data_IF_815684252241
#
_entry.id   IF_815684252241
#
_cell.length_a   1.000
_cell.length_b   1.000
_cell.length_c   1.000
_cell.angle_alpha   90.00
_cell.angle_beta   90.00
_cell.angle_gamma   90.00
#
_symmetry.space_group_name_H-M   'P 1'
#
loop_
_entity.id
_entity.type
_entity.pdbx_description
1 polymer ?
#
# COMPACT_ATOMS: atom_id res chain seq x y z
N UNK A 1 -11.55 5.39 17.55
CA UNK A 1 -12.65 5.98 16.38
C UNK A 1 -12.76 5.49 15.22
N UNK A 2 -14.12 4.37 15.17
CA UNK A 2 -14.55 3.82 14.15
C UNK A 2 -14.58 4.26 12.99
N UNK A 3 -13.81 4.79 11.62
CA UNK A 3 -14.51 5.16 11.00
C UNK A 3 -15.53 4.04 9.84
N UNK A 4 -17.04 4.74 9.96
CA UNK A 4 -17.75 4.10 8.97
C UNK A 4 -17.47 4.50 7.41
N UNK A 5 -16.62 3.78 6.94
CA UNK A 5 -16.67 4.59 5.53
C UNK A 5 -17.55 3.50 5.23
N UNK A 6 -18.83 3.91 4.33
CA UNK A 6 -19.59 3.21 3.51
C UNK A 6 -18.76 2.84 2.47
N UNK A 7 -18.48 1.25 2.40
CA UNK A 7 -18.00 0.68 1.60
C UNK A 7 -19.27 -0.26 0.76
N UNK A 8 -19.02 0.58 -0.67
CA UNK A 8 -19.69 -0.21 -1.83
C UNK A 8 -19.91 -1.80 -1.91
N UNK A 9 -20.84 -2.75 -1.53
CA UNK A 9 -20.51 -3.54 -1.56
C UNK A 9 -21.40 -4.27 -3.20
N UNK A 10 -20.56 -3.81 -3.77
CA UNK A 10 -20.99 -4.62 -5.31
C UNK A 10 -19.99 -4.97 -6.19
N UNK A 11 -19.73 -5.13 -7.20
CA UNK A 11 -18.38 -5.24 -8.39
C UNK A 11 -16.87 -4.37 -8.39
N UNK A 12 -17.14 -3.49 -7.92
CA UNK A 12 -16.56 -2.71 -7.81
C UNK A 12 -15.80 -2.27 -6.41
N UNK A 13 -15.91 -3.38 -5.63
CA UNK A 13 -14.94 -3.72 -4.27
C UNK A 13 -14.10 -5.33 -4.98
N UNK A 14 -13.20 -4.87 -4.47
CA UNK A 14 -11.98 -6.09 -4.78
C UNK A 14 -12.34 -7.23 -4.61
N UNK A 15 -12.59 -7.40 -3.18
CA UNK A 15 -12.94 -8.24 -2.49
C UNK A 15 -14.32 -9.07 -2.64
N UNK A 16 -15.37 -8.46 -3.05
CA UNK A 16 -16.33 -9.13 -4.05
C UNK A 16 -16.18 -9.52 -5.13
N UNK A 17 -14.94 -9.20 -5.81
CA UNK A 17 -14.26 -9.31 -7.07
C UNK A 17 -13.67 -10.40 -7.12
N UNK A 18 -13.02 -10.61 -5.94
CA UNK A 18 -12.27 -11.76 -5.61
C UNK A 18 -12.62 -13.07 -5.49
N UNK A 19 -13.89 -12.87 -4.97
CA UNK A 19 -15.01 -13.76 -3.96
C UNK A 19 -15.57 -14.53 -5.96
N UNK A 20 -15.92 -13.16 -6.55
CA UNK A 20 -16.66 -14.13 -7.54
C UNK A 20 -15.89 -14.75 -8.61
N UNK A 21 -14.49 -14.20 -8.87
CA UNK A 21 -13.59 -14.65 -9.92
C UNK A 21 -13.10 -16.08 -9.21
N UNK A 22 -12.58 -16.41 -7.80
CA UNK A 22 -12.72 -17.48 -7.38
C UNK A 22 -13.82 -18.36 -7.29
N UNK A 23 -15.26 -18.04 -7.30
CA UNK A 23 -16.00 -19.00 -7.33
C UNK A 23 -16.12 -19.04 -9.07
N UNK A 24 -16.47 -18.68 -9.78
CA UNK A 24 -15.85 -18.79 -11.43
C UNK A 24 -14.82 -19.67 -11.68
N UNK A 25 -13.49 -19.44 -11.24
CA UNK A 25 -12.36 -20.50 -12.25
C UNK A 25 -12.25 -21.86 -11.01
N UNK A 26 -12.99 -21.75 -10.09
CA UNK A 26 -12.77 -22.93 -9.29
C UNK A 26 -13.94 -23.68 -9.31
N UNK A 27 -15.09 -23.37 -10.17
CA UNK A 27 -16.57 -23.76 -9.56
C UNK A 27 -16.78 -23.88 -8.05
N UNK A 28 -16.79 -22.88 -7.41
CA UNK A 28 -16.60 -23.35 -6.08
C UNK A 28 -18.16 -23.14 -5.80
N UNK A 29 -19.03 -24.27 -5.52
CA UNK A 29 -20.28 -24.02 -4.86
C UNK A 29 -20.90 -23.21 -3.87
N UNK A 30 -22.12 -22.86 -3.20
CA UNK A 30 -22.00 -22.12 -2.04
C UNK A 30 -22.63 -21.02 -1.84
N UNK A 31 -23.26 -20.71 -1.01
CA UNK A 31 -23.61 -19.22 -0.53
C UNK A 31 -22.36 -18.75 0.54
N UNK A 32 -21.90 -17.50 0.36
CA UNK A 32 -20.62 -17.28 1.22
C UNK A 32 -21.16 -15.77 1.83
N UNK A 33 -21.14 -15.65 3.03
CA UNK A 33 -21.47 -14.15 3.46
C UNK A 33 -19.88 -13.62 3.79
N UNK A 34 -19.71 -12.22 3.77
CA UNK A 34 -18.47 -11.87 3.32
C UNK A 34 -19.11 -10.54 4.61
N UNK A 35 -17.96 -10.35 5.55
CA UNK A 35 -18.17 -9.10 6.92
C UNK A 35 -16.31 -8.18 6.68
N UNK A 36 -16.56 -7.30 5.88
CA UNK A 36 -15.33 -6.46 6.05
C UNK A 36 -15.29 -5.53 6.96
N UNK A 37 -14.31 -5.61 8.23
CA UNK A 37 -13.81 -4.82 9.20
C UNK A 37 -12.91 -3.84 8.64
N UNK A 38 -13.22 -2.87 8.17
CA UNK A 38 -12.13 -1.84 7.57
C UNK A 38 -11.29 -1.23 8.78
N UNK A 39 -9.75 -1.45 8.42
CA UNK A 39 -9.21 -0.51 9.63
C UNK A 39 -7.88 0.07 8.49
N UNK A 40 -7.60 0.05 7.59
CA UNK A 40 -6.67 0.92 6.54
C UNK A 40 -8.05 1.49 6.07
N UNK A 41 -7.56 2.92 6.17
CA UNK A 41 -8.68 3.75 5.41
C UNK A 41 -8.49 3.90 3.72
N UNK A 42 -9.62 4.29 3.30
CA UNK A 42 -9.94 4.52 2.26
C UNK A 42 -9.37 5.28 1.09
N UNK A 43 -9.02 5.61 0.21
CA UNK A 43 -8.00 6.46 -0.20
C UNK A 43 -6.65 7.06 0.06
N UNK A 44 -6.52 5.85 0.75
CA UNK A 44 -5.07 6.75 1.10
C UNK A 44 -3.87 6.15 0.68
N UNK A 45 -3.74 5.84 -0.71
CA UNK A 45 -2.37 4.95 -0.93
C UNK A 45 -1.92 4.02 -0.31
N UNK A 46 -2.73 3.01 0.48
CA UNK A 46 -2.31 1.85 1.41
C UNK A 46 -2.35 0.29 1.19
N UNK A 47 -3.19 0.36 0.21
CA UNK A 47 -3.32 -0.93 -0.44
C UNK A 47 -4.37 -1.52 -0.21
N UNK A 48 -5.56 -1.33 0.68
CA UNK A 48 -6.24 -1.87 1.48
C UNK A 48 -7.25 -2.29 1.13
N UNK A 49 -7.53 -2.00 -0.37
CA UNK A 49 -8.81 -3.09 -1.01
C UNK A 49 -8.28 -4.06 -1.54
N UNK A 50 -7.27 -4.13 -1.97
CA UNK A 50 -6.03 -4.99 -2.52
C UNK A 50 -5.80 -6.21 -0.97
N UNK A 51 -5.33 -5.83 -0.21
CA UNK A 51 -5.36 -7.13 0.79
C UNK A 51 -6.62 -7.43 1.76
N UNK A 52 -7.46 -6.73 1.62
CA UNK A 52 -9.27 -7.45 1.82
C UNK A 52 -9.11 -8.23 0.62
N UNK A 53 -8.75 -8.31 -0.87
CA UNK A 53 -9.43 -9.15 -1.83
C UNK A 53 -8.34 -9.99 -1.67
N UNK A 54 -6.97 -9.98 -1.26
CA UNK A 54 -5.95 -11.36 -1.01
C UNK A 54 -6.53 -12.01 0.00
N UNK A 55 -6.99 -11.35 1.04
CA UNK A 55 -7.84 -12.32 2.30
C UNK A 55 -8.77 -13.47 1.75
N UNK A 56 -9.54 -12.67 0.98
CA UNK A 56 -10.34 -13.19 0.57
C UNK A 56 -10.02 -14.76 -0.78
N UNK A 57 -9.35 -14.52 -1.63
CA UNK A 57 -8.22 -15.48 -2.25
C UNK A 57 -8.24 -16.48 -1.19
N UNK A 58 -6.99 -16.19 -0.36
CA UNK A 58 -6.62 -17.14 0.45
C UNK A 58 -7.29 -17.95 1.11
N UNK A 59 -8.85 -17.42 1.66
CA UNK A 59 -9.89 -18.22 2.47
C UNK A 59 -10.09 -18.79 1.83
N UNK A 60 -10.57 -18.72 0.50
CA UNK A 60 -11.48 -19.34 -0.61
C UNK A 60 -10.49 -20.50 -1.57
N UNK A 61 -9.39 -20.52 -1.37
CA UNK A 61 -8.12 -21.44 -1.71
C UNK A 61 -8.05 -22.51 -0.40
N UNK A 62 -8.23 -21.92 0.61
CA UNK A 62 -8.07 -22.90 1.97
C UNK A 62 -9.13 -23.90 1.73
N UNK A 63 -10.40 -23.31 1.40
CA UNK A 63 -11.72 -23.44 1.63
C UNK A 63 -11.86 -24.90 0.25
N UNK A 64 -11.33 -24.34 -0.80
CA UNK A 64 -11.18 -25.18 -2.26
C UNK A 64 -10.65 -26.61 -1.64
N UNK A 65 -9.26 -26.72 -1.15
CA UNK A 65 -8.76 -27.69 -0.60
C UNK A 65 -8.96 -28.33 0.29
N UNK A 66 -9.41 -27.68 1.47
CA UNK A 66 -10.28 -28.68 2.20
C UNK A 66 -11.79 -29.32 1.96
N UNK A 67 -12.05 -29.04 0.46
CA UNK A 67 -12.99 -30.04 -0.07
C UNK A 67 -12.45 -30.27 -1.05
N UNK A 68 -11.80 -30.82 -1.38
CA UNK A 68 -10.89 -30.93 -2.57
C UNK A 68 -11.16 -31.03 -3.76
N UNK A 69 -12.28 -29.65 -4.58
CA UNK A 69 -12.34 -28.50 -5.63
C UNK A 69 -10.47 -28.88 -6.39
N UNK A 70 -10.72 -29.18 -7.72
CA UNK A 70 -9.13 -28.56 -8.67
C UNK A 70 -8.95 -27.16 -8.35
N UNK A 71 -7.48 -27.02 -8.74
CA UNK A 71 -7.25 -26.13 -9.06
C UNK A 71 -7.13 -25.91 -10.32
N UNK A 72 -7.79 -24.91 -11.30
CA UNK A 72 -7.95 -24.63 -12.87
C UNK A 72 -7.30 -23.42 -12.72
N UNK A 73 -6.80 -22.43 -11.96
CA UNK A 73 -5.91 -21.07 -11.70
C UNK A 73 -5.80 -21.17 -10.97
N UNK A 74 -4.39 -20.40 -10.88
CA UNK A 74 -3.41 -20.24 -10.11
C UNK A 74 -3.43 -18.88 -8.77
N UNK A 75 -3.41 -18.58 -7.94
CA UNK A 75 -3.80 -17.95 -6.87
C UNK A 75 -3.34 -16.53 -7.51
N UNK A 76 -1.64 -16.68 -8.18
CA UNK A 76 -0.92 -15.49 -8.67
C UNK A 76 -2.08 -15.10 -10.29
N UNK A 77 -2.38 -15.62 -10.80
CA UNK A 77 -3.48 -14.90 -11.98
C UNK A 77 -4.55 -14.78 -11.69
N UNK A 78 -5.57 -15.22 -10.49
CA UNK A 78 -6.42 -14.65 -10.17
C UNK A 78 -6.48 -13.31 -9.52
N UNK A 79 -5.44 -13.29 -8.56
CA UNK A 79 -4.96 -12.16 -8.01
C UNK A 79 -4.68 -11.04 -8.80
N UNK A 80 -4.05 -10.79 -10.36
CA UNK A 80 -3.40 -9.95 -11.38
C UNK A 80 -4.98 -9.57 -12.01
N UNK A 81 -5.92 -10.39 -12.28
CA UNK A 81 -6.88 -10.29 -12.71
C UNK A 81 -8.10 -9.60 -11.56
N UNK A 82 -8.12 -9.88 -10.69
CA UNK A 82 -8.90 -8.88 -9.71
C UNK A 82 -8.20 -7.67 -9.30
N UNK A 83 -6.63 -7.06 -9.22
CA UNK A 83 -6.30 -6.23 -9.00
C UNK A 83 -4.90 -6.23 -9.48
N UNK A 84 -4.15 -4.88 -9.56
CA UNK A 84 -2.65 -4.75 -10.07
C UNK A 84 -1.95 -5.04 -8.52
N UNK A 85 -2.44 -4.49 -7.43
CA UNK A 85 -1.34 -4.34 -6.56
C UNK A 85 -1.98 -6.29 -5.33
N UNK A 86 -2.88 -6.96 -5.97
CA UNK A 86 -3.53 -8.05 -5.15
C UNK A 86 -2.70 -9.07 -5.02
N UNK A 87 -1.84 -9.12 -6.20
CA UNK A 87 -0.29 -10.43 -6.30
C UNK A 87 0.52 -9.79 -5.38
N UNK A 88 1.06 -8.73 -4.69
CA UNK A 88 1.88 -8.02 -3.69
C UNK A 88 1.20 -8.69 -3.05
N UNK A 89 -0.09 -8.37 -2.30
CA UNK A 89 -0.79 -8.55 -0.99
C UNK A 89 -1.05 -9.96 -1.12
N UNK A 90 -0.90 -11.03 -1.68
CA UNK A 90 -0.72 -12.25 -1.94
C UNK A 90 0.48 -13.09 -1.39
N UNK A 91 1.47 -12.50 -2.04
CA UNK A 91 3.01 -12.54 -1.76
C UNK A 91 3.44 -12.14 -0.29
N UNK A 92 2.91 -11.20 0.04
CA UNK A 92 2.96 -10.53 1.53
C UNK A 92 5.00 -10.62 1.85
N UNK A 93 5.53 -9.97 1.38
CA UNK A 93 7.03 -9.82 1.58
C UNK A 93 7.58 -8.74 0.44
N UNK A 94 8.43 -8.25 0.90
CA UNK A 94 9.22 -6.84 0.43
C UNK A 94 9.74 -7.35 -0.90
N UNK A 95 9.03 -6.72 -1.80
CA UNK A 95 9.55 -7.38 -3.42
C UNK A 95 9.36 -5.94 -4.04
N UNK A 96 10.36 -6.10 -5.26
CA UNK A 96 10.32 -5.17 -6.27
C UNK A 96 9.37 -5.23 -7.35
N UNK A 97 7.94 -4.46 -7.57
CA UNK A 97 6.70 -4.91 -8.33
C UNK A 97 7.30 -4.37 -10.39
N UNK A 98 6.98 -5.48 -10.70
CA UNK A 98 7.28 -4.59 -11.89
C UNK A 98 6.29 -5.30 -12.95
N UNK A 99 5.86 -4.46 -14.40
CA UNK A 99 4.54 -4.96 -15.24
C UNK A 99 3.56 -4.53 -14.75
N UNK A 100 2.71 -4.97 -15.27
CA UNK A 100 1.32 -4.85 -13.95
C UNK A 100 0.91 -5.24 -12.62
N UNK A 101 2.06 -5.40 -12.26
CA UNK A 101 1.95 -6.38 -10.91
C UNK A 101 2.02 -7.53 -10.80
N UNK A 102 2.47 -8.37 -12.09
CA UNK A 102 2.68 -9.56 -12.22
C UNK A 102 3.76 -10.29 -11.66
N UNK A 103 5.23 -9.57 -12.17
CA UNK A 103 6.64 -9.59 -11.67
C UNK A 103 7.03 -9.15 -10.10
N UNK A 104 7.01 -9.98 -9.77
CA UNK A 104 7.32 -10.01 -7.89
C UNK A 104 8.83 -10.81 -7.56
N UNK A 105 10.09 -9.37 -7.53
CA UNK A 105 11.06 -9.60 -7.11
C UNK A 105 11.21 -10.03 -5.99
N UNK A 106 11.06 -10.76 -4.64
CA UNK A 106 12.09 -10.45 -3.38
C UNK A 106 12.53 -9.97 -3.32
N UNK A 107 13.43 -8.81 -2.34
CA UNK A 107 14.36 -7.77 -1.56
C UNK A 107 14.48 -8.69 -0.14
N UNK A 108 15.70 -8.15 -0.06
CA UNK A 108 16.18 -8.31 1.54
C UNK A 108 16.33 -6.68 2.05
N UNK A 109 16.15 -6.73 3.19
CA UNK A 109 16.11 -5.88 4.01
C UNK A 109 16.79 -5.84 5.49
N UNK A 110 17.94 -5.14 5.01
CA UNK A 110 18.88 -5.81 6.52
C UNK A 110 18.40 -5.21 8.02
N UNK A 111 18.00 -3.53 7.97
CA UNK A 111 17.54 -3.71 9.15
C UNK A 111 16.08 -3.47 9.35
N UNK A 112 15.52 -3.86 10.37
CA UNK A 112 14.14 -3.47 10.74
C UNK A 112 13.49 -1.86 11.28
N UNK A 113 12.78 -1.81 10.14
CA UNK A 113 12.05 -0.26 10.19
C UNK A 113 10.83 0.05 11.52
N UNK A 114 10.12 0.45 12.47
CA UNK A 114 9.32 1.13 12.86
C UNK A 114 9.13 1.92 11.55
N UNK A 115 7.50 1.79 11.11
CA UNK A 115 6.62 3.39 10.54
C UNK A 115 6.01 3.95 11.01
N UNK A 116 6.01 4.73 11.24
CA UNK A 116 4.49 6.03 11.53
C UNK A 116 4.06 6.44 9.78
N UNK A 117 2.32 6.09 9.73
CA UNK A 117 1.60 6.23 8.44
C UNK A 117 0.66 7.48 9.38
N UNK A 118 1.19 8.74 8.36
CA UNK A 118 0.31 9.78 8.96
C UNK A 118 -0.75 10.24 7.92
N UNK A 119 -1.73 10.85 7.99
CA UNK A 119 -2.86 10.08 6.71
C UNK A 119 -3.44 12.13 6.88
N UNK A 120 -3.42 12.86 5.84
CA UNK A 120 -4.62 13.80 6.08
C UNK A 120 -6.01 13.39 6.03
N UNK A 121 -7.13 13.92 6.79
CA UNK A 121 -8.13 13.72 6.61
C UNK A 121 -8.66 13.69 5.39
N UNK A 122 -8.83 14.22 4.09
CA UNK A 122 -8.28 14.26 2.87
C UNK A 122 -8.05 13.04 1.91
N UNK A 123 -9.19 12.25 1.07
CA UNK A 123 -8.33 11.33 0.10
C UNK A 123 -8.16 11.85 -1.28
N UNK A 124 -7.69 11.18 -1.65
CA UNK A 124 -7.29 11.38 -2.73
C UNK A 124 -7.43 10.05 -4.14
N UNK A 125 -8.83 10.24 -4.93
CA UNK A 125 -8.68 9.69 -5.87
C UNK A 125 -7.51 9.12 -7.29
N UNK A 126 -7.37 7.62 -6.59
CA UNK A 126 -6.06 7.27 -7.23
C UNK A 126 -6.20 7.35 -9.47
N UNK A 127 -7.32 7.90 -9.83
CA UNK A 127 -7.65 8.37 -10.99
C UNK A 127 -7.21 9.30 -10.99
N UNK A 128 -7.72 10.31 -10.29
CA UNK A 128 -7.42 11.29 -10.95
C UNK A 128 -5.80 11.93 -10.77
N UNK A 129 -5.30 10.98 -9.63
CA UNK A 129 -3.76 11.12 -9.40
C UNK A 129 -3.04 10.69 -10.47
N UNK A 130 -3.32 9.47 -11.07
CA UNK A 130 -2.92 8.96 -12.21
C UNK A 130 -3.07 9.93 -13.71
N UNK A 131 -4.01 10.37 -13.92
CA UNK A 131 -4.45 11.66 -15.30
C UNK A 131 -3.76 12.57 -15.07
N UNK A 132 -4.09 13.25 -13.99
CA UNK A 132 -2.70 14.59 -13.57
C UNK A 132 -1.36 13.94 -14.01
N UNK A 133 -1.04 12.60 -13.86
CA UNK A 133 0.60 12.03 -13.51
C UNK A 133 0.82 12.23 -15.35
N UNK A 134 -0.17 11.74 -16.33
CA UNK A 134 -0.03 11.65 -17.63
C UNK A 134 0.50 13.06 -18.30
N UNK A 135 -0.44 14.10 -17.63
CA UNK A 135 -0.07 15.30 -18.26
C UNK A 135 1.01 16.60 -17.34
N UNK A 136 1.61 15.80 -17.01
CA UNK A 136 3.21 16.07 -16.37
C UNK A 136 4.41 15.93 -17.56
N UNK A 137 5.18 17.17 -17.59
CA UNK A 137 6.42 16.72 -18.02
C UNK A 137 7.51 15.85 -17.20
N UNK A 138 7.81 14.74 -18.45
CA UNK A 138 8.62 13.85 -17.30
C UNK A 138 9.65 13.92 -17.30
N UNK A 139 10.90 14.93 -18.43
CA UNK A 139 11.82 16.02 -18.14
C UNK A 139 12.12 16.55 -17.02
N UNK A 140 10.89 16.79 -16.12
CA UNK A 140 10.66 18.01 -14.98
C UNK A 140 10.69 17.00 -13.99
N UNK A 141 10.41 15.73 -13.80
CA UNK A 141 10.68 14.67 -12.34
C UNK A 141 11.81 14.05 -12.17
N UNK A 142 12.19 14.31 -11.26
CA UNK A 142 12.72 13.41 -9.98
C UNK A 142 12.65 11.71 -10.33
N UNK A 143 13.08 11.03 -10.75
CA UNK A 143 12.76 9.41 -10.80
C UNK A 143 14.02 9.07 -9.66
N UNK A 144 13.65 7.96 -9.06
CA UNK A 144 14.60 7.14 -8.20
C UNK A 144 15.14 6.17 -8.68
N UNK A 145 16.27 5.79 -8.47
CA UNK A 145 17.29 5.03 -8.93
C UNK A 145 16.67 3.59 -8.06
N UNK A 146 15.82 2.46 -8.80
CA UNK A 146 15.56 1.29 -7.67
C UNK A 146 16.53 0.67 -7.24
N UNK A 147 17.19 0.40 -8.20
CA UNK A 147 18.49 -0.56 -7.94
C UNK A 147 19.25 0.07 -7.14
N UNK A 148 19.56 1.43 -6.81
CA UNK A 148 20.37 1.90 -5.75
C UNK A 148 19.59 2.11 -4.33
N UNK A 149 17.94 1.98 -4.57
CA UNK A 149 17.20 1.89 -3.27
C UNK A 149 17.04 0.50 -2.65
N UNK A 150 17.58 -0.40 -3.59
CA UNK A 150 17.23 -2.07 -3.25
C UNK A 150 18.42 -2.47 -2.70
N UNK A 151 19.70 -1.97 -3.08
CA UNK A 151 20.99 -1.76 -2.70
C UNK A 151 21.13 -1.14 -1.57
N UNK A 152 20.75 -0.09 -0.97
CA UNK A 152 20.82 0.89 0.09
C UNK A 152 19.94 0.23 1.34
N UNK A 153 19.08 -0.65 0.81
CA UNK A 153 17.80 -1.56 1.48
C UNK A 153 18.55 -2.63 2.35
N UNK A 154 19.74 -3.49 1.58
CA UNK A 154 20.32 -4.83 1.33
C UNK A 154 21.66 -3.94 2.05
N UNK A 155 22.10 -3.13 2.72
CA UNK A 155 23.17 -3.15 3.01
C UNK A 155 22.79 -1.82 4.75
N UNK A 156 21.64 -1.59 4.22
CA UNK A 156 21.40 -0.73 5.63
C UNK A 156 21.67 0.90 5.64
N UNK A 157 22.16 1.36 4.07
CA UNK A 157 22.57 2.72 3.91
C UNK A 157 21.21 3.64 3.91
N UNK A 158 21.07 4.43 5.15
CA UNK A 158 19.98 5.16 5.30
C UNK A 158 20.34 6.29 4.37
N UNK A 159 21.33 7.11 4.11
CA UNK A 159 21.49 8.41 3.25
C UNK A 159 20.97 7.87 1.72
N UNK A 160 21.71 6.84 1.64
CA UNK A 160 21.20 6.46 -0.41
C UNK A 160 19.71 6.09 -0.16
N UNK A 161 18.83 5.43 0.79
CA UNK A 161 17.72 5.41 0.82
C UNK A 161 17.05 6.34 0.43
N UNK A 162 17.58 7.50 1.55
CA UNK A 162 16.60 9.19 1.38
C UNK A 162 17.44 10.04 -0.02
N UNK A 163 18.11 9.18 -0.31
CA UNK A 163 18.20 9.59 -1.81
C UNK A 163 17.27 9.32 -3.29
N UNK A 164 16.96 8.18 -2.48
CA UNK A 164 15.91 7.41 -3.96
C UNK A 164 14.52 7.07 -3.45
N UNK A 165 14.46 7.57 -2.47
CA UNK A 165 12.93 7.02 -1.17
C UNK A 165 12.20 8.13 -2.26
N UNK A 166 12.28 8.10 -3.51
CA UNK A 166 11.14 9.40 -4.57
C UNK A 166 9.47 8.12 -4.87
N UNK A 167 8.96 9.43 -4.94
CA UNK A 167 7.35 8.45 -5.14
C UNK A 167 7.05 9.63 -6.32
N UNK A 168 7.09 9.09 -7.76
CA UNK A 168 7.14 9.91 -8.57
C UNK A 168 5.16 11.06 -8.64
N UNK A 169 4.22 9.92 -8.43
CA UNK A 169 2.99 10.25 -8.23
C UNK A 169 2.79 11.34 -6.74
N UNK A 170 3.69 11.33 -6.03
CA UNK A 170 3.80 12.85 -4.93
C UNK A 170 3.92 14.20 -5.90
N UNK A 171 4.26 14.57 -7.42
CA UNK A 171 3.89 15.52 -7.75
C UNK A 171 2.73 16.06 -8.09
N UNK A 172 1.89 15.39 -9.25
CA UNK A 172 0.41 15.43 -8.97
C UNK A 172 -0.45 15.39 -7.89
N UNK A 173 -0.17 14.60 -6.46
CA UNK A 173 -0.89 14.97 -5.46
C UNK A 173 -0.65 16.06 -4.23
N UNK A 174 0.52 16.40 -4.61
CA UNK A 174 1.02 17.75 -4.06
C UNK A 174 0.57 18.89 -4.41
N UNK A 175 0.16 18.70 -5.57
CA UNK A 175 -0.85 19.81 -6.42
C UNK A 175 -1.84 19.84 -6.24
N UNK A 176 -2.57 18.35 -6.05
CA UNK A 176 -4.18 18.38 -5.95
C UNK A 176 -4.39 18.70 -4.34
N UNK A 177 -3.30 18.49 -3.47
CA UNK A 177 -3.46 18.58 -2.38
C UNK A 177 -2.37 18.91 -1.31
N UNK A 178 -2.04 20.08 -1.22
CA UNK A 178 -0.60 20.68 -0.77
C UNK A 178 -0.35 20.45 0.80
N UNK A 179 -1.21 19.84 2.00
CA UNK A 179 -1.19 19.55 3.20
C UNK A 179 -0.10 18.25 2.83
N UNK A 180 -0.10 17.66 2.01
CA UNK A 180 0.68 16.26 1.83
C UNK A 180 2.10 16.65 1.67
N UNK A 181 2.66 18.19 0.74
CA UNK A 181 3.90 18.56 1.10
C UNK A 181 4.06 19.30 2.37
N UNK A 182 3.40 19.82 3.38
CA UNK A 182 3.47 20.49 3.96
C UNK A 182 4.11 19.46 5.63
N UNK A 183 3.00 18.28 5.46
CA UNK A 183 2.93 16.89 6.00
C UNK A 183 4.86 16.38 6.11
N UNK A 184 5.09 16.61 4.98
CA UNK A 184 6.54 15.85 4.37
C UNK A 184 7.50 16.68 5.42
N UNK A 185 7.29 18.44 4.61
CA UNK A 185 8.42 19.30 5.52
C UNK A 185 8.45 19.22 6.68
N UNK A 186 7.21 18.72 7.14
CA UNK A 186 7.05 18.67 8.80
C UNK A 186 7.84 17.64 9.51
N UNK A 187 7.74 16.29 8.89
CA UNK A 187 8.19 15.23 8.99
C UNK A 187 9.66 15.29 8.92
N UNK A 188 10.46 16.12 8.01
CA UNK A 188 11.31 16.04 7.96
C UNK A 188 12.52 17.15 9.07
N UNK A 189 11.32 17.70 9.58
CA UNK A 189 11.85 19.76 10.40
C UNK A 189 12.23 18.64 11.83
N UNK A 190 11.42 17.57 12.16
CA UNK A 190 11.18 15.99 13.02
C UNK A 190 12.52 15.72 13.33
N UNK A 191 12.87 15.51 11.84
CA UNK A 191 14.27 14.76 11.83
C UNK A 191 13.72 13.20 11.38
N UNK A 192 12.65 12.90 10.93
CA UNK A 192 11.92 12.08 10.52
C UNK A 192 12.76 12.13 8.99
N UNK A 193 13.97 11.72 8.79
CA UNK A 193 14.59 11.90 7.19
C UNK A 193 14.05 10.93 6.64
N UNK A 194 13.63 9.45 6.74
CA UNK A 194 13.38 8.98 5.66
C UNK A 194 11.64 8.99 5.45
N UNK A 195 11.21 9.64 4.75
CA UNK A 195 9.59 9.75 4.81
C UNK A 195 9.44 9.98 3.32
N UNK A 196 8.26 9.84 2.92
CA UNK A 196 7.81 9.49 1.63
C UNK A 196 5.94 9.57 1.73
N UNK A 197 5.76 10.03 0.21
CA UNK A 197 3.96 9.59 0.42
C UNK A 197 3.83 8.27 -0.29
N UNK A 198 2.68 7.21 0.25
CA UNK A 198 2.57 6.23 -0.34
C UNK A 198 1.71 6.26 -1.28
N UNK A 199 2.13 5.16 -2.16
CA UNK A 199 1.30 5.00 -3.65
C UNK A 199 0.61 6.57 -3.87
N UNK A 200 -0.62 6.48 -4.24
CA UNK A 200 -1.33 7.51 -5.12
C UNK A 200 -1.69 8.82 -3.87
N UNK A 201 -1.19 8.55 -2.74
CA UNK A 201 -1.30 9.18 -1.61
C UNK A 201 -3.13 8.99 -1.22
N UNK A 202 -3.40 9.96 0.02
CA UNK A 202 -3.12 11.05 0.49
C UNK A 202 -2.28 10.77 2.16
N UNK A 203 -1.88 9.09 2.22
CA UNK A 203 -0.98 8.85 3.20
C UNK A 203 0.28 9.20 2.98
N UNK A 204 1.35 9.94 4.09
CA UNK A 204 2.85 10.19 3.98
C UNK A 204 2.97 9.12 5.14
N UNK A 205 4.09 8.31 5.09
CA UNK A 205 4.95 7.80 5.97
C UNK A 205 6.59 7.80 6.45
N UNK A 206 6.80 7.44 7.64
CA UNK A 206 8.21 7.83 8.21
C UNK A 206 8.78 6.72 9.05
N UNK A 207 9.82 6.38 7.81
CA UNK A 207 10.75 5.22 8.99
C UNK A 207 11.76 5.57 10.16
N UNK A 208 11.76 4.70 11.07
CA UNK A 208 12.99 4.93 11.79
C UNK A 208 13.20 3.77 12.77
N UNK A 209 14.42 3.12 12.91
CA UNK A 209 14.84 2.37 14.33
C UNK A 209 14.39 2.56 15.61
N UNK A 210 14.39 3.88 15.80
CA UNK A 210 13.94 4.44 17.05
C UNK A 210 12.51 4.24 16.93
N UNK A 211 11.63 3.32 18.05
CA UNK A 211 10.48 3.57 17.59
C UNK A 211 9.63 4.48 18.76
N UNK A 212 10.28 5.42 19.67
CA UNK A 212 9.81 6.39 20.72
C UNK A 212 9.81 7.44 19.83
N UNK A 213 10.84 8.26 18.94
CA UNK A 213 11.00 9.03 18.05
C UNK A 213 9.80 8.91 17.27
N UNK A 214 9.12 7.98 16.93
CA UNK A 214 7.50 7.82 15.99
C UNK A 214 6.95 8.06 16.77
N UNK A 215 6.75 7.43 18.45
CA UNK A 215 5.97 7.74 18.90
C UNK A 215 5.82 9.04 19.60
N UNK A 216 6.54 9.84 19.88
CA UNK A 216 6.40 11.49 19.94
C UNK A 216 5.93 12.33 18.61
N UNK A 217 6.16 11.61 17.45
CA UNK A 217 6.16 12.25 16.36
C UNK A 217 4.16 12.00 15.91
N UNK A 218 4.20 10.64 16.26
CA UNK A 218 2.64 10.44 16.03
C UNK A 218 1.61 11.23 17.05
N UNK A 219 2.00 11.62 18.28
CA UNK A 219 1.23 12.23 19.65
C UNK A 219 0.77 14.19 19.09
N UNK A 220 1.55 14.49 18.00
CA UNK A 220 2.46 16.07 17.60
C UNK A 220 1.07 15.94 16.71
N UNK A 221 1.46 15.16 15.67
CA UNK A 221 0.37 14.73 14.56
C UNK A 221 -0.77 14.68 14.85
N UNK A 222 -1.13 13.68 15.26
CA UNK A 222 -2.61 13.48 15.95
C UNK A 222 -3.65 14.57 16.77
N UNK A 223 -2.78 15.58 18.05
CA UNK A 223 -2.96 16.59 18.47
C UNK A 223 -3.40 18.20 17.13
N UNK A 224 -2.88 17.52 15.96
CA UNK A 224 -2.93 18.57 14.52
C UNK A 224 -4.53 18.05 13.40
N UNK A 225 -4.61 17.17 14.32
CA UNK A 225 -6.49 16.25 13.77
C UNK A 225 -5.90 15.17 12.68
N UNK A 226 -4.60 14.77 12.64
CA UNK A 226 -4.29 13.85 11.35
C UNK A 226 -4.67 12.33 11.94
N UNK A 227 -4.92 11.51 11.13
CA UNK A 227 -4.60 10.24 11.24
C UNK A 227 -3.47 9.63 11.57
N UNK A 228 -3.44 8.60 12.71
CA UNK A 228 -1.67 7.90 12.84
C UNK A 228 -1.48 6.76 12.99
N UNK A 229 -1.01 6.23 12.25
CA UNK A 229 -0.82 4.51 12.70
C UNK A 229 0.48 4.11 13.12
N UNK A 230 1.15 3.23 13.89
CA UNK A 230 2.36 3.15 14.00
C UNK A 230 2.37 1.13 13.99
N UNK A 231 3.08 1.19 13.07
CA UNK A 231 3.51 -0.51 12.84
C UNK A 231 5.10 -0.67 12.24
N UNK A 232 5.61 -1.84 12.00
CA UNK A 232 7.10 -2.06 11.65
C UNK A 232 6.75 -2.99 10.32
N UNK A 233 7.92 -2.94 9.14
CA UNK A 233 8.37 -4.00 8.19
C UNK A 233 8.22 -4.90 8.81
N UNK A 234 7.36 -5.78 8.12
CA UNK A 234 6.70 -7.63 8.24
C UNK A 234 8.23 -7.76 7.34
N UNK A 235 9.24 -8.53 7.75
CA UNK A 235 10.46 -9.06 7.53
C UNK A 235 10.31 -10.91 6.98
N UNK A 236 9.14 -11.47 7.49
CA UNK A 236 9.47 -13.13 7.33
C UNK A 236 9.05 -13.79 6.41
#
# INVERSE_FOLDING_TARGET
MLFRSTIICDESNLAYKALNLMKNHHRIEGAFQMMIHKRIPVEAGLGGGSADAAAVIRALDNYRKEKEVELEMTEEKIALECGADVPFCIKNKPCRVRGIGERLDEIKIKNKYHVLIVRPNIGLSTKDVFEAFDFINQEEIKHPDIDALIHALEIGDEQLMKENMINVLSYPAIKALPQIKELLDEMTAKGLDLNGMSGTGSACYALSKDRHKLEVASRQFEAKGYSCFLTSFHLN
#
